data_IF_598017477364
#
_entry.id   IF_598017477364
#
_cell.length_a   1.000
_cell.length_b   1.000
_cell.length_c   1.000
_cell.angle_alpha   90.00
_cell.angle_beta   90.00
_cell.angle_gamma   90.00
#
_symmetry.space_group_name_H-M   'P 1'
#
loop_
_entity.id
_entity.type
_entity.pdbx_description
1 polymer ?
#
# COMPACT_ATOMS: atom_id res chain seq x y z
N UNK A 1 -8.31 -23.62 9.12
CA UNK A 1 -6.80 -24.38 10.00
C UNK A 1 -6.53 -24.63 11.68
N UNK A 2 -6.49 -23.69 12.27
CA UNK A 2 -5.64 -23.93 13.51
C UNK A 2 -7.10 -23.42 14.07
N UNK A 3 -8.42 -23.01 14.01
CA UNK A 3 -9.78 -23.01 15.05
C UNK A 3 -9.93 -24.20 14.53
N UNK A 4 -10.09 -24.85 13.30
CA UNK A 4 -10.66 -26.36 13.33
C UNK A 4 -9.89 -27.36 13.93
N UNK A 5 -8.49 -27.36 13.89
CA UNK A 5 -8.16 -28.61 14.46
C UNK A 5 -7.82 -28.27 16.13
N UNK A 6 -8.12 -27.06 16.26
CA UNK A 6 -8.11 -26.92 18.31
C UNK A 6 -6.79 -26.62 18.57
N UNK A 7 -5.50 -26.51 17.61
CA UNK A 7 -4.35 -26.81 18.37
C UNK A 7 -4.09 -25.02 18.47
N UNK A 8 -4.03 -24.66 19.27
CA UNK A 8 -3.51 -23.38 19.78
C UNK A 8 -4.51 -23.04 21.19
N UNK A 9 -3.40 -22.36 21.50
CA UNK A 9 -3.46 -21.69 23.30
C UNK A 9 -4.32 -20.59 23.43
N UNK A 10 -4.67 -20.26 24.38
CA UNK A 10 -5.63 -19.18 24.90
C UNK A 10 -5.17 -19.19 26.26
N UNK A 11 -4.57 -17.88 26.56
CA UNK A 11 -4.34 -17.42 27.77
C UNK A 11 -5.57 -15.72 28.51
N UNK A 12 -5.71 -16.21 29.46
CA UNK A 12 -6.67 -15.13 29.87
C UNK A 12 -5.60 -13.57 30.33
N UNK A 13 -6.15 -12.64 30.68
CA UNK A 13 -5.75 -11.27 31.52
C UNK A 13 -4.74 -11.52 32.26
N UNK A 14 -5.09 -12.68 33.39
CA UNK A 14 -4.15 -12.68 34.13
C UNK A 14 -3.24 -13.43 34.14
N UNK A 15 -2.87 -14.15 33.08
CA UNK A 15 -1.91 -15.27 32.45
C UNK A 15 -2.60 -16.91 32.67
N UNK A 16 -3.38 -16.75 33.28
CA UNK A 16 -3.86 -18.15 33.61
C UNK A 16 -4.19 -18.82 32.03
N UNK A 17 -4.21 -19.74 31.62
CA UNK A 17 -4.79 -20.84 30.53
C UNK A 17 -5.97 -20.84 30.92
N UNK A 18 -6.83 -20.22 29.69
CA UNK A 18 -7.92 -20.78 29.45
C UNK A 18 -8.37 -21.60 28.44
N UNK A 19 -7.33 -22.20 27.45
CA UNK A 19 -7.44 -23.14 26.65
C UNK A 19 -5.84 -23.59 25.90
N UNK A 20 -5.75 -24.65 26.54
CA UNK A 20 -4.46 -25.39 25.85
C UNK A 20 -4.64 -26.36 24.84
N UNK A 21 -4.81 -25.84 23.76
CA UNK A 21 -4.62 -26.96 22.30
C UNK A 21 -3.08 -27.86 22.24
N UNK A 22 -1.73 -27.15 22.73
CA UNK A 22 -0.57 -27.62 22.27
C UNK A 22 -0.02 -27.41 23.31
N UNK A 23 0.46 -27.86 24.40
CA UNK A 23 1.55 -28.28 25.33
C UNK A 23 2.83 -27.58 24.84
N UNK A 24 3.64 -26.33 25.68
CA UNK A 24 4.97 -26.12 25.05
C UNK A 24 4.85 -25.36 24.02
N UNK A 25 4.27 -25.05 23.22
CA UNK A 25 4.58 -24.22 21.70
C UNK A 25 3.97 -22.88 22.24
N UNK A 26 5.07 -22.04 22.22
CA UNK A 26 4.82 -20.69 22.06
C UNK A 26 3.74 -19.95 21.25
N UNK A 27 3.16 -18.92 21.30
CA UNK A 27 2.45 -18.25 20.47
C UNK A 27 3.13 -17.73 19.21
N UNK A 28 2.81 -18.18 17.76
CA UNK A 28 3.33 -17.59 16.66
C UNK A 28 3.62 -18.91 15.27
N UNK A 29 3.86 -18.99 14.48
CA UNK A 29 4.28 -19.94 13.65
C UNK A 29 4.02 -21.11 13.99
N UNK A 30 4.85 -21.88 15.24
CA UNK A 30 4.47 -23.19 15.43
C UNK A 30 2.93 -23.29 15.68
N UNK A 31 1.93 -23.10 15.84
CA UNK A 31 0.67 -23.29 16.00
C UNK A 31 0.27 -23.61 14.47
N UNK A 32 0.26 -22.69 13.59
CA UNK A 32 0.22 -23.32 12.08
C UNK A 32 0.84 -24.22 11.92
N UNK A 33 2.32 -24.75 11.97
CA UNK A 33 3.28 -25.80 11.86
C UNK A 33 2.29 -27.28 12.34
N UNK A 34 2.28 -27.67 13.60
CA UNK A 34 1.24 -28.42 14.56
C UNK A 34 -0.08 -28.49 13.89
N UNK A 35 -0.64 -27.50 13.48
CA UNK A 35 -2.05 -27.95 12.88
C UNK A 35 -1.89 -28.32 11.66
N UNK A 36 -0.90 -27.82 10.82
CA UNK A 36 -0.56 -28.46 9.35
C UNK A 36 -0.34 -30.01 9.80
N UNK A 37 0.88 -30.52 10.85
CA UNK A 37 1.10 -31.53 10.73
C UNK A 37 -0.07 -32.59 11.21
N UNK A 38 -1.12 -31.85 11.58
CA UNK A 38 -2.35 -32.95 12.09
C UNK A 38 -2.83 -33.35 11.07
N UNK A 39 -2.93 -32.43 9.81
CA UNK A 39 -3.73 -32.54 9.05
C UNK A 39 -3.26 -33.45 7.80
N UNK A 40 -2.12 -33.34 7.83
CA UNK A 40 -0.65 -33.85 6.60
C UNK A 40 0.33 -34.62 7.42
N UNK A 41 0.54 -35.36 7.97
CA UNK A 41 1.31 -36.03 9.07
C UNK A 41 3.00 -36.31 7.96
N UNK A 42 3.88 -35.88 8.46
CA UNK A 42 5.45 -35.94 7.75
C UNK A 42 5.60 -35.03 6.61
N UNK A 43 4.79 -33.92 6.13
CA UNK A 43 5.02 -33.07 5.28
C UNK A 43 4.40 -31.86 5.60
N UNK A 44 3.45 -31.61 6.75
CA UNK A 44 2.91 -30.34 6.82
C UNK A 44 3.42 -29.56 7.25
N UNK A 45 4.65 -29.79 8.14
CA UNK A 45 6.02 -29.17 9.13
C UNK A 45 6.44 -28.21 7.80
N UNK A 46 7.17 -29.08 6.75
CA UNK A 46 8.14 -28.76 5.89
C UNK A 46 7.25 -27.41 5.01
N UNK A 47 6.08 -28.02 4.48
CA UNK A 47 5.16 -26.64 3.76
C UNK A 47 5.14 -25.79 4.48
N UNK A 48 4.77 -25.75 5.21
CA UNK A 48 5.01 -24.30 6.19
C UNK A 48 5.92 -23.38 6.09
N UNK A 49 7.18 -24.38 6.23
CA UNK A 49 8.37 -23.38 6.30
C UNK A 49 8.78 -23.02 5.14
N UNK A 50 8.68 -23.81 3.97
CA UNK A 50 9.08 -23.28 2.70
C UNK A 50 8.18 -22.08 2.05
N UNK A 51 6.27 -22.38 2.23
CA UNK A 51 5.78 -21.04 2.42
C UNK A 51 6.37 -19.72 3.33
N UNK A 52 5.98 -20.41 4.12
CA UNK A 52 6.94 -18.81 5.30
C UNK A 52 8.21 -18.16 4.84
N UNK A 53 9.12 -18.99 3.99
CA UNK A 53 10.44 -18.77 3.43
C UNK A 53 10.36 -17.52 2.39
N UNK A 54 9.12 -18.29 1.65
CA UNK A 54 9.04 -17.41 0.03
C UNK A 54 8.06 -15.81 0.71
N UNK A 55 7.07 -16.29 1.35
CA UNK A 55 6.32 -15.06 2.05
C UNK A 55 7.11 -14.17 2.60
N UNK A 56 8.21 -14.60 3.46
CA UNK A 56 8.91 -13.69 4.18
C UNK A 56 9.94 -12.70 3.19
N UNK A 57 10.34 -13.79 2.59
CA UNK A 57 11.35 -13.25 1.62
C UNK A 57 10.76 -12.15 0.13
N UNK A 58 9.67 -12.51 -0.34
CA UNK A 58 8.65 -11.30 -1.34
C UNK A 58 8.34 -9.49 -0.17
N UNK A 59 8.02 -10.32 0.65
CA UNK A 59 7.93 -8.69 1.62
C UNK A 59 9.26 -8.25 2.30
N UNK A 60 9.87 -8.92 2.58
CA UNK A 60 11.37 -7.87 3.14
C UNK A 60 11.58 -7.00 1.23
N UNK A 61 11.68 -8.03 0.17
CA UNK A 61 11.61 -6.88 -0.58
C UNK A 61 11.23 -6.33 -1.42
N UNK A 62 9.95 -6.09 -1.12
CA UNK A 62 8.73 -5.13 -1.66
C UNK A 62 9.10 -3.95 -0.24
N UNK A 63 9.08 -4.16 0.86
CA UNK A 63 8.91 -3.17 2.22
C UNK A 63 10.73 -2.32 1.75
N UNK A 64 11.77 -3.09 1.06
CA UNK A 64 12.87 -2.86 0.50
C UNK A 64 13.24 -1.51 -0.34
N UNK A 65 11.97 -2.38 -1.54
CA UNK A 65 11.65 -1.35 -2.54
C UNK A 65 10.31 -0.24 -2.41
N UNK A 66 9.64 0.15 -1.24
CA UNK A 66 9.07 1.26 -0.58
C UNK A 66 9.76 2.10 -0.03
N UNK A 67 10.92 1.83 0.97
CA UNK A 67 11.86 2.20 1.44
C UNK A 67 12.79 3.27 0.75
N UNK A 68 13.00 2.22 -0.39
CA UNK A 68 14.38 2.80 -1.54
C UNK A 68 13.57 3.97 -2.02
N UNK A 69 12.37 4.01 -2.59
CA UNK A 69 11.27 5.16 -2.95
C UNK A 69 11.56 6.25 -2.25
N UNK A 70 10.97 5.60 -1.26
CA UNK A 70 10.76 6.94 -0.37
C UNK A 70 12.08 7.92 0.14
N UNK A 71 12.88 7.15 0.00
CA UNK A 71 14.26 7.60 0.25
C UNK A 71 14.83 8.84 -0.98
N UNK A 72 14.87 8.11 -2.28
CA UNK A 72 14.86 8.44 -3.54
C UNK A 72 13.51 9.86 -3.37
N UNK A 73 13.05 9.72 -3.35
CA UNK A 73 12.04 10.93 -3.33
C UNK A 73 12.49 12.07 -2.48
N UNK A 74 13.22 11.89 -1.27
CA UNK A 74 13.63 12.83 0.23
C UNK A 74 15.52 13.23 -0.66
N UNK A 75 15.68 11.93 -1.71
CA UNK A 75 17.45 12.55 -2.21
C UNK A 75 17.06 13.26 -2.82
N UNK A 76 16.27 13.70 -3.52
CA UNK A 76 15.96 14.64 -5.23
C UNK A 76 16.05 15.62 -4.46
N UNK A 77 16.08 16.54 -3.06
CA UNK A 77 16.70 17.35 -2.64
C UNK A 77 17.61 17.63 -1.88
N UNK A 78 17.85 16.59 -1.13
CA UNK A 78 18.99 16.31 -0.20
C UNK A 78 20.58 16.14 -1.04
N UNK A 79 20.32 15.35 -1.52
CA UNK A 79 21.40 15.06 -2.99
C UNK A 79 22.65 14.01 -2.49
N UNK A 80 22.16 13.06 -1.35
CA UNK A 80 23.24 12.16 -0.47
C UNK A 80 23.21 10.54 -1.02
N UNK A 81 23.54 10.57 -1.72
CA UNK A 81 24.28 8.46 -2.53
C UNK A 81 24.05 7.31 -1.08
N UNK A 82 24.21 8.15 0.05
CA UNK A 82 24.91 7.19 1.05
C UNK A 82 23.70 6.88 1.57
N UNK A 83 22.39 7.55 1.33
CA UNK A 83 21.15 6.90 2.29
C UNK A 83 20.90 5.57 1.74
N UNK A 84 20.64 5.40 0.35
CA UNK A 84 20.17 4.09 -0.39
C UNK A 84 21.42 3.19 0.45
N UNK A 85 22.63 3.32 0.20
CA UNK A 85 23.71 2.14 0.82
C UNK A 85 23.01 1.79 2.49
N UNK A 86 23.25 2.85 2.90
CA UNK A 86 22.66 2.55 4.34
C UNK A 86 21.36 1.92 4.66
N UNK A 87 20.39 2.36 4.57
CA UNK A 87 19.23 1.58 3.88
C UNK A 87 19.46 -0.38 3.96
N UNK A 88 20.31 0.05 2.78
CA UNK A 88 20.52 -1.52 2.22
C UNK A 88 21.46 -2.72 3.67
N UNK A 89 22.68 -1.69 4.03
CA UNK A 89 23.05 -1.88 5.36
C UNK A 89 22.03 -2.48 6.69
N UNK A 90 21.07 -1.49 6.80
CA UNK A 90 20.20 -1.81 7.92
C UNK A 90 19.13 -2.85 8.03
N UNK A 91 18.60 -3.21 6.80
CA UNK A 91 17.82 -4.17 6.28
C UNK A 91 18.68 -5.12 6.83
N UNK A 92 19.68 -5.79 5.77
CA UNK A 92 20.21 -6.84 5.63
C UNK A 92 20.85 -7.06 6.94
N UNK A 93 21.32 -5.95 8.10
CA UNK A 93 21.33 -6.03 9.77
C UNK A 93 20.14 -6.64 10.38
N UNK A 94 19.30 -6.23 9.98
CA UNK A 94 17.56 -5.98 10.82
C UNK A 94 18.00 -7.35 10.46
N UNK A 95 17.50 -7.93 9.34
CA UNK A 95 17.26 -9.17 8.87
C UNK A 95 17.67 -10.31 9.61
N UNK A 96 18.90 -10.31 9.65
CA UNK A 96 20.17 -11.15 10.23
C UNK A 96 19.36 -10.42 12.09
N UNK A 97 19.46 -9.67 12.42
CA UNK A 97 19.00 -9.25 13.98
C UNK A 97 17.91 -10.27 14.06
N UNK A 98 16.85 -10.54 13.33
CA UNK A 98 15.69 -11.07 12.94
C UNK A 98 15.51 -12.27 13.40
N UNK A 99 17.13 -13.17 13.06
CA UNK A 99 17.28 -14.86 14.01
C UNK A 99 17.57 -15.02 15.05
N UNK A 100 17.89 -13.78 15.64
CA UNK A 100 18.56 -14.30 17.29
C UNK A 100 17.05 -13.39 18.28
N UNK A 101 16.69 -12.20 17.84
CA UNK A 101 15.43 -12.23 19.01
C UNK A 101 14.11 -12.71 18.59
N UNK A 102 13.36 -12.51 19.69
CA UNK A 102 12.00 -12.93 19.94
C UNK A 102 11.24 -12.14 19.25
N UNK A 103 10.06 -12.90 18.72
CA UNK A 103 9.18 -12.31 17.66
C UNK A 103 8.70 -10.96 18.43
N UNK A 104 8.55 -10.95 19.39
CA UNK A 104 7.90 -9.63 20.39
C UNK A 104 8.42 -8.50 20.29
N UNK A 105 9.89 -8.62 20.22
CA UNK A 105 10.68 -7.08 20.06
C UNK A 105 10.39 -6.66 18.43
N UNK A 106 10.40 -7.59 17.78
CA UNK A 106 10.19 -7.15 16.24
C UNK A 106 8.41 -6.54 16.08
N UNK A 107 6.95 -7.45 16.73
CA UNK A 107 6.30 -6.77 16.22
C UNK A 107 6.38 -6.05 17.19
N UNK A 108 6.56 -4.98 18.24
CA UNK A 108 6.94 -4.15 19.42
C UNK A 108 7.44 -2.89 18.57
N UNK A 109 8.30 -2.76 17.97
CA UNK A 109 9.23 -2.07 17.13
C UNK A 109 8.29 -2.03 16.11
N UNK A 110 7.64 -2.77 15.15
CA UNK A 110 7.25 -2.86 13.69
C UNK A 110 5.52 -2.03 14.07
N UNK A 111 4.73 -2.04 15.56
CA UNK A 111 3.51 -1.77 16.01
C UNK A 111 3.61 0.24 15.98
N UNK A 112 5.12 0.29 16.31
CA UNK A 112 5.15 1.77 16.82
C UNK A 112 5.71 2.35 15.39
N UNK A 113 6.34 1.63 14.75
CA UNK A 113 6.57 2.16 12.96
C UNK A 113 5.17 2.31 12.05
N UNK A 114 4.48 1.42 11.96
CA UNK A 114 3.53 1.25 11.65
C UNK A 114 1.85 2.02 11.72
N UNK A 115 2.06 2.30 13.31
CA UNK A 115 1.69 3.19 13.43
C UNK A 115 1.86 4.66 13.58
N UNK A 116 2.98 5.00 13.80
CA UNK A 116 3.39 6.08 12.74
C UNK A 116 3.07 6.75 11.67
N UNK A 117 3.11 5.87 10.88
CA UNK A 117 3.19 5.93 9.16
C UNK A 117 1.96 6.00 9.24
N UNK A 118 0.87 5.58 10.21
CA UNK A 118 -0.51 5.30 10.23
C UNK A 118 -1.14 6.85 9.74
N UNK A 119 -1.02 7.15 11.12
CA UNK A 119 -0.88 8.55 11.64
C UNK A 119 -0.82 9.65 10.55
N UNK A 120 0.89 9.89 10.34
CA UNK A 120 1.11 10.94 9.20
C UNK A 120 0.10 10.87 8.05
N UNK A 121 -0.33 9.80 7.64
CA UNK A 121 -1.09 9.44 6.60
C UNK A 121 -2.53 9.76 6.77
N UNK A 122 -3.47 9.22 7.56
CA UNK A 122 -4.75 9.55 8.53
C UNK A 122 -4.40 10.93 8.25
N UNK A 123 -3.77 12.01 8.68
CA UNK A 123 -4.05 13.71 8.83
C UNK A 123 -3.67 13.94 7.62
N UNK A 124 -3.21 13.55 6.70
CA UNK A 124 -2.56 14.26 5.27
C UNK A 124 -4.12 14.03 4.68
N UNK A 125 -4.76 12.67 4.56
CA UNK A 125 -5.65 12.31 4.06
C UNK A 125 -7.10 13.59 4.77
N UNK A 126 -7.14 13.55 5.55
CA UNK A 126 -8.21 14.65 6.59
C UNK A 126 -7.96 15.92 5.61
N UNK A 127 -6.60 16.56 6.07
CA UNK A 127 -6.19 18.36 5.05
C UNK A 127 -6.57 17.61 3.81
N UNK A 128 -6.46 16.70 2.95
CA UNK A 128 -6.78 16.33 0.86
C UNK A 128 -7.62 16.31 1.48
N UNK A 129 -9.03 16.00 2.28
CA UNK A 129 -10.18 15.31 1.44
C UNK A 129 -11.32 16.58 0.75
N UNK A 130 -11.09 17.34 0.97
CA UNK A 130 -11.83 18.85 0.22
C UNK A 130 -11.72 18.52 -0.96
N UNK A 131 -10.25 18.38 -1.38
CA UNK A 131 -9.98 18.26 -3.05
C UNK A 131 -9.66 16.91 -3.04
N UNK A 132 -9.74 15.84 -2.89
CA UNK A 132 -10.09 14.61 -3.38
C UNK A 132 -11.41 14.56 -3.47
N UNK A 133 -12.46 14.84 -2.97
CA UNK A 133 -13.98 14.37 -3.29
C UNK A 133 -14.32 15.82 -4.56
N UNK A 134 -13.65 16.81 -4.59
CA UNK A 134 -13.75 17.91 -5.65
C UNK A 134 -13.66 17.20 -6.81
N UNK A 135 -11.84 16.52 -7.06
CA UNK A 135 -11.24 15.64 -8.25
C UNK A 135 -12.50 14.29 -8.53
N UNK A 136 -13.06 13.51 -7.20
CA UNK A 136 -13.37 12.39 -7.30
C UNK A 136 -15.11 12.90 -7.99
N UNK A 137 -15.72 13.97 -8.29
CA UNK A 137 -16.59 14.66 -8.61
C UNK A 137 -16.65 15.02 -9.87
N UNK A 138 -15.81 15.38 -10.13
CA UNK A 138 -15.49 15.76 -11.45
C UNK A 138 -15.46 14.45 -12.29
N UNK A 139 -14.37 13.51 -12.23
CA UNK A 139 -13.97 11.95 -12.75
C UNK A 139 -15.74 11.50 -12.87
N UNK A 140 -16.65 11.20 -12.08
CA UNK A 140 -17.64 10.89 -11.85
C UNK A 140 -18.56 11.23 -13.00
N UNK A 141 -18.44 13.07 -12.89
CA UNK A 141 -19.09 13.54 -13.88
C UNK A 141 -18.75 13.42 -15.55
N UNK A 142 -17.53 13.05 -15.76
CA UNK A 142 -16.67 13.23 -17.25
C UNK A 142 -17.28 11.79 -17.31
N UNK A 143 -16.83 10.61 -16.61
CA UNK A 143 -17.32 9.34 -16.70
C UNK A 143 -19.04 8.72 -17.34
N UNK A 144 -19.94 9.62 -16.20
CA UNK A 144 -21.46 10.02 -16.83
C UNK A 144 -21.39 10.25 -17.77
N UNK A 145 -20.41 11.13 -18.87
CA UNK A 145 -21.09 11.81 -19.78
C UNK A 145 -20.32 10.77 -20.61
N UNK A 146 -19.91 9.69 -20.34
CA UNK A 146 -19.08 8.77 -21.92
C UNK A 146 -18.46 9.53 -22.18
N UNK A 147 -17.07 10.56 -21.50
CA UNK A 147 -15.87 11.06 -21.87
C UNK A 147 -15.08 9.99 -21.29
N UNK A 148 -13.97 10.19 -22.27
CA UNK A 148 -12.60 9.76 -21.30
C UNK A 148 -11.89 10.53 -20.11
N UNK A 149 -11.84 10.39 -19.14
CA UNK A 149 -11.84 11.31 -17.90
C UNK A 149 -10.74 11.90 -17.61
N UNK A 150 -10.43 13.08 -17.64
CA UNK A 150 -8.69 14.02 -17.49
C UNK A 150 -8.93 14.80 -16.46
N UNK A 151 -8.17 14.91 -15.63
CA UNK A 151 -7.86 15.37 -14.58
C UNK A 151 -7.29 17.04 -14.77
N UNK A 152 -8.29 17.86 -14.61
CA UNK A 152 -7.81 19.91 -15.20
C UNK A 152 -7.54 20.01 -13.33
N UNK A 153 -6.37 20.84 -12.79
CA UNK A 153 -6.54 20.94 -11.89
C UNK A 153 -6.71 22.68 -11.62
N UNK A 154 -6.33 23.54 -12.56
CA UNK A 154 -6.72 24.55 -13.03
C UNK A 154 -8.33 24.91 -12.94
N UNK A 155 -8.95 24.57 -13.52
CA UNK A 155 -10.59 24.43 -13.57
C UNK A 155 -11.57 23.80 -12.34
N UNK A 156 -10.52 22.96 -11.38
CA UNK A 156 -10.87 22.83 -9.80
C UNK A 156 -10.08 23.56 -9.07
N UNK A 157 -9.51 24.48 -9.28
CA UNK A 157 -9.10 25.62 -8.53
C UNK A 157 -7.85 24.81 -7.53
N UNK A 158 -7.88 23.34 -8.00
CA UNK A 158 -6.37 22.88 -6.89
C UNK A 158 -4.63 23.58 -7.23
N UNK A 159 -4.42 24.20 -5.82
CA UNK A 159 -3.06 24.74 -6.18
C UNK A 159 -1.98 23.69 -5.85
N UNK A 160 -1.05 24.09 -6.59
CA UNK A 160 0.19 23.07 -6.03
C UNK A 160 0.23 21.77 -7.15
N UNK A 161 -0.44 21.44 -7.93
CA UNK A 161 -0.40 20.33 -8.56
C UNK A 161 0.43 20.52 -10.52
N UNK A 162 1.37 21.29 -9.81
CA UNK A 162 2.16 21.30 -11.59
C UNK A 162 2.74 20.20 -12.25
N UNK A 163 2.54 18.72 -12.23
CA UNK A 163 2.79 18.18 -12.60
C UNK A 163 1.39 17.45 -13.59
N UNK A 164 0.51 18.02 -13.39
CA UNK A 164 -0.58 18.03 -14.67
C UNK A 164 -0.92 19.24 -15.43
N UNK A 165 -0.16 19.80 -15.37
CA UNK A 165 0.32 20.94 -16.35
C UNK A 165 1.05 20.67 -17.30
N UNK A 166 1.95 19.96 -17.26
CA UNK A 166 3.10 19.81 -18.13
C UNK A 166 2.09 18.62 -19.59
N UNK A 167 1.72 17.91 -19.34
CA UNK A 167 1.40 16.68 -20.48
C UNK A 167 -0.19 17.76 -21.24
N UNK A 168 -0.31 18.90 -21.36
CA UNK A 168 -1.08 19.62 -22.55
C UNK A 168 -0.24 19.68 -23.54
N UNK A 169 0.81 19.26 -23.70
CA UNK A 169 1.60 19.46 -24.90
C UNK A 169 0.66 19.08 -26.48
N UNK A 170 -0.21 18.62 -26.49
CA UNK A 170 -1.01 18.33 -27.62
C UNK A 170 -2.30 18.61 -27.98
N UNK A 171 -2.39 20.02 -27.09
CA UNK A 171 -3.69 20.85 -27.47
C UNK A 171 -3.20 22.33 -27.54
N UNK A 172 -3.36 22.54 -29.04
CA UNK A 172 -2.70 24.02 -29.52
C UNK A 172 -3.64 24.70 -28.60
N UNK A 173 -3.10 25.57 -27.75
CA UNK A 173 -3.61 26.36 -26.94
C UNK A 173 -4.82 27.80 -27.51
N UNK A 174 -5.76 27.04 -26.73
CA UNK A 174 -7.27 28.01 -27.09
C UNK A 174 -6.64 29.79 -27.67
N UNK A 175 -7.10 29.72 -28.42
CA UNK A 175 -6.91 31.48 -29.46
C UNK A 175 -8.22 32.17 -28.17
N UNK A 176 -7.84 33.20 -27.31
CA UNK A 176 -8.49 33.87 -26.47
C UNK A 176 -10.17 34.23 -27.34
N UNK A 177 -10.34 33.85 -28.61
CA UNK A 177 -10.57 34.84 -29.55
C UNK A 177 -12.30 34.24 -30.67
N UNK A 178 -12.43 32.67 -30.00
CA UNK A 178 -13.79 31.96 -31.01
C UNK A 178 -14.32 31.76 -29.66
N UNK A 179 -15.15 32.75 -29.15
CA UNK A 179 -16.52 32.36 -29.03
C UNK A 179 -17.15 32.32 -29.81
N UNK A 180 -18.46 31.32 -29.97
CA UNK A 180 -19.22 30.85 -31.03
C UNK A 180 -19.12 30.31 -32.42
N UNK A 181 -18.98 29.11 -32.74
CA UNK A 181 -19.60 28.30 -33.57
C UNK A 181 -19.76 26.89 -33.71
N UNK A 182 -19.02 26.42 -33.06
CA UNK A 182 -19.06 24.77 -32.80
C UNK A 182 -20.44 24.08 -32.52
N UNK A 183 -21.76 24.81 -32.25
CA UNK A 183 -22.90 24.01 -31.65
C UNK A 183 -23.64 24.04 -33.03
N UNK A 184 -23.82 24.28 -34.41
CA UNK A 184 -24.27 24.13 -35.40
C UNK A 184 -24.35 23.15 -36.45
N UNK A 185 -23.30 22.19 -36.47
CA UNK A 185 -23.31 21.41 -37.41
C UNK A 185 -23.61 20.09 -37.45
N UNK A 186 -23.85 19.54 -35.95
CA UNK A 186 -24.46 18.00 -35.87
C UNK A 186 -25.94 18.29 -35.62
N UNK A 187 -26.85 19.01 -36.36
CA UNK A 187 -28.05 18.77 -36.53
C UNK A 187 -28.46 19.06 -38.36
N UNK A 188 -27.59 18.73 -39.00
CA UNK A 188 -28.01 18.67 -40.67
C UNK A 188 -27.66 17.50 -41.20
N UNK A 189 -27.06 16.72 -40.77
CA UNK A 189 -26.93 15.85 -41.29
C UNK A 189 -27.30 14.14 -40.82
N UNK A 190 -29.11 14.17 -41.33
CA UNK A 190 -29.45 12.80 -41.20
C UNK A 190 -30.62 13.12 -42.92
N UNK A 191 -29.81 12.64 -44.02
CA UNK A 191 -31.04 12.49 -44.93
C UNK A 191 -29.97 11.95 -45.93
N UNK A 192 -29.67 10.87 -46.54
CA UNK A 192 -29.71 10.32 -48.20
C UNK A 192 -28.31 9.73 -48.34
N UNK A 193 -27.79 8.28 -47.61
CA UNK A 193 -27.87 7.29 -48.61
C UNK A 193 -28.33 5.97 -48.15
#
# INVERSE_FOLDING_TARGET
>A
MLLITGLYNVQGVDGAALYTGIAGVAAGPGYVQTAMESMMPGFGNYFVAIALFFFAFTTIIAYYYIAETNIAYINRKIHRPWLTFLLKLCLMASTVYGTVRTADLAWGLGDIGVGMMAWLNIIAIVLLHKKAFVSLKDYETQNAQGLDPQFDPVRLGIKNADYWLGERKDEPAANPGQTTSVVREQSAGKLNN
#
